data_IF_900053794923
#
_entry.id   IF_900053794923
#
_cell.length_a   1.000
_cell.length_b   1.000
_cell.length_c   1.000
_cell.angle_alpha   90.00
_cell.angle_beta   90.00
_cell.angle_gamma   90.00
#
_symmetry.space_group_name_H-M   'P 1'
#
loop_
_entity.id
_entity.type
_entity.pdbx_description
1 polymer ?
#
# COMPACT_ATOMS: atom_id res chain seq x y z
N UNK A 1 8.30 -8.85 15.55
CA UNK A 1 6.80 -9.09 14.74
C UNK A 1 6.26 -10.33 16.19
N UNK A 2 6.67 -11.08 16.74
CA UNK A 2 5.96 -11.99 17.86
C UNK A 2 4.78 -10.90 18.65
N UNK A 3 5.49 -10.51 19.22
CA UNK A 3 4.27 -9.10 20.08
C UNK A 3 3.72 -8.58 18.79
N UNK A 4 3.66 -8.37 18.04
CA UNK A 4 2.35 -7.67 16.98
C UNK A 4 1.70 -8.69 17.30
N UNK A 5 1.95 -10.10 16.22
CA UNK A 5 1.06 -10.87 16.24
C UNK A 5 0.23 -11.33 16.98
N UNK A 6 0.70 -11.66 18.48
CA UNK A 6 0.28 -11.90 20.37
C UNK A 6 -1.05 -10.56 20.17
N UNK A 7 -1.18 -9.48 19.35
CA UNK A 7 -1.99 -8.35 19.93
C UNK A 7 -2.75 -7.97 18.49
N UNK A 8 -2.80 -9.23 17.87
CA UNK A 8 -3.82 -9.22 16.52
C UNK A 8 -3.04 -7.86 15.66
N UNK A 9 -2.48 -7.44 15.36
CA UNK A 9 -2.17 -6.93 14.61
C UNK A 9 -1.27 -6.54 13.20
N UNK A 10 -1.15 -5.78 12.58
CA UNK A 10 -0.77 -5.78 11.26
C UNK A 10 0.37 -5.43 11.05
N UNK A 11 0.80 -5.84 9.94
CA UNK A 11 2.89 -5.54 9.96
C UNK A 11 2.96 -5.25 8.91
N UNK A 12 3.15 -3.57 8.17
CA UNK A 12 3.36 -2.52 6.94
C UNK A 12 4.68 -3.14 6.89
N UNK A 13 5.64 -3.46 5.54
CA UNK A 13 6.72 -3.48 4.84
C UNK A 13 6.83 -2.05 4.09
N UNK A 14 7.41 -1.56 4.62
CA UNK A 14 8.15 -0.13 3.87
C UNK A 14 9.26 -0.14 4.29
N UNK A 15 10.44 -1.19 3.54
CA UNK A 15 11.32 -1.74 3.10
C UNK A 15 11.92 -0.31 1.91
N UNK A 16 12.62 -0.10 2.55
CA UNK A 16 13.28 1.02 1.03
C UNK A 16 14.31 0.55 0.51
N UNK A 17 14.71 0.85 -0.76
CA UNK A 17 15.62 0.25 -2.09
C UNK A 17 17.14 0.14 -0.96
N UNK A 18 17.57 -1.48 -1.10
CA UNK A 18 18.64 -1.78 -0.27
C UNK A 18 18.54 -2.16 0.78
N UNK A 19 17.38 -2.38 1.32
CA UNK A 19 17.00 -3.25 3.17
C UNK A 19 16.31 -4.26 2.51
N UNK A 20 16.58 -5.29 3.14
CA UNK A 20 16.20 -6.66 3.05
C UNK A 20 14.63 -6.78 3.50
N UNK A 21 13.61 -6.69 2.64
CA UNK A 21 12.08 -7.15 2.96
C UNK A 21 12.13 -7.83 4.33
N UNK A 22 11.09 -7.63 5.08
CA UNK A 22 10.47 -8.67 6.33
C UNK A 22 9.51 -9.58 6.40
N UNK A 23 8.49 -9.41 5.09
CA UNK A 23 7.75 -9.96 4.40
C UNK A 23 7.92 -11.54 4.50
N UNK A 24 9.16 -11.73 4.22
CA UNK A 24 9.36 -13.37 4.35
C UNK A 24 9.23 -14.12 5.33
N UNK A 25 9.54 -13.43 6.53
CA UNK A 25 8.94 -13.57 7.86
C UNK A 25 7.90 -13.49 8.84
N UNK A 26 7.00 -12.71 8.14
CA UNK A 26 5.45 -12.57 8.33
C UNK A 26 4.82 -13.71 7.67
N UNK A 27 5.26 -13.98 6.59
CA UNK A 27 4.68 -15.11 5.57
C UNK A 27 4.89 -16.30 6.89
N UNK A 28 6.03 -16.66 6.91
CA UNK A 28 5.97 -17.69 7.91
C UNK A 28 5.44 -17.66 9.11
N UNK A 29 5.10 -16.83 9.61
CA UNK A 29 4.46 -16.87 10.95
C UNK A 29 2.84 -16.83 10.88
N UNK A 30 1.91 -16.16 9.56
CA UNK A 30 0.97 -16.13 9.26
C UNK A 30 0.69 -14.77 9.85
N UNK A 31 1.53 -13.80 9.73
CA UNK A 31 1.46 -12.90 10.52
C UNK A 31 0.42 -11.91 9.26
N UNK A 32 -0.64 -10.95 9.34
CA UNK A 32 -1.52 -10.34 8.07
C UNK A 32 -0.66 -9.08 8.17
N UNK A 33 -0.09 -9.05 7.10
CA UNK A 33 1.06 -8.06 6.25
C UNK A 33 0.67 -7.28 4.60
N UNK A 34 1.31 -6.29 4.36
CA UNK A 34 1.11 -5.58 3.39
C UNK A 34 2.20 -4.84 2.78
N UNK A 35 2.78 -4.52 1.53
CA UNK A 35 4.01 -4.14 0.90
C UNK A 35 3.51 -2.33 0.69
N UNK A 36 4.19 -1.63 1.02
CA UNK A 36 4.28 -0.62 0.63
C UNK A 36 4.58 -0.19 -1.06
N UNK A 37 4.26 -0.03 -1.46
CA UNK A 37 4.31 0.33 -2.97
C UNK A 37 4.80 1.51 -3.33
N UNK A 38 4.38 2.66 -2.77
CA UNK A 38 5.22 3.71 -2.58
C UNK A 38 4.68 4.64 -1.22
N UNK A 39 5.63 6.12 -1.57
CA UNK A 39 5.19 7.30 -0.56
C UNK A 39 4.43 8.59 -1.73
N UNK A 40 3.54 8.64 -1.88
CA UNK A 40 2.90 9.55 -2.85
C UNK A 40 3.37 11.11 -2.70
N UNK A 41 3.96 11.31 -1.76
CA UNK A 41 4.21 12.93 -1.40
C UNK A 41 5.97 12.84 -0.96
N UNK A 42 6.45 11.87 -1.37
CA UNK A 42 8.13 11.90 -1.17
C UNK A 42 8.38 13.13 -1.42
N UNK A 43 8.12 13.91 -2.83
CA UNK A 43 8.49 15.16 -3.43
C UNK A 43 7.22 15.52 -3.79
N UNK A 44 7.52 16.82 -2.55
CA UNK A 44 6.47 17.55 -2.36
C UNK A 44 5.81 18.61 -3.50
N UNK A 45 5.64 18.04 -4.50
CA UNK A 45 5.14 18.75 -5.57
C UNK A 45 3.24 18.43 -6.16
N UNK A 46 2.55 18.79 -6.61
CA UNK A 46 1.43 18.39 -7.25
C UNK A 46 1.59 17.61 -7.84
N UNK A 47 2.48 17.74 -8.93
CA UNK A 47 2.39 17.30 -9.84
C UNK A 47 3.24 15.80 -9.74
N UNK A 48 3.97 15.80 -8.78
CA UNK A 48 4.90 14.29 -8.23
C UNK A 48 3.88 13.39 -7.69
N UNK A 49 3.12 14.24 -6.89
CA UNK A 49 1.53 13.67 -6.07
C UNK A 49 1.32 12.59 -7.16
N UNK A 50 0.63 13.69 -8.44
CA UNK A 50 -0.51 13.14 -9.18
C UNK A 50 0.03 12.21 -10.11
N UNK A 51 1.24 12.36 -10.50
CA UNK A 51 2.20 10.81 -10.75
C UNK A 51 2.34 9.28 -10.37
N UNK A 52 2.44 9.72 -9.18
CA UNK A 52 2.13 8.60 -8.57
C UNK A 52 1.10 8.14 -7.69
N UNK A 53 -0.16 8.70 -7.90
CA UNK A 53 -1.01 8.41 -7.44
C UNK A 53 -1.78 7.29 -8.61
N UNK A 54 -1.78 8.47 -10.12
CA UNK A 54 -1.60 7.64 -11.45
C UNK A 54 -1.06 6.01 -11.65
N UNK A 55 0.41 5.78 -11.41
CA UNK A 55 0.61 5.17 -10.91
C UNK A 55 0.23 3.59 -10.27
N UNK A 56 -0.27 4.22 -8.55
CA UNK A 56 -0.68 3.68 -7.63
C UNK A 56 -1.77 3.07 -8.47
N UNK A 57 -2.65 3.34 -9.02
CA UNK A 57 -3.85 3.22 -9.68
C UNK A 57 -3.58 2.06 -10.59
N UNK A 58 -2.39 2.52 -11.49
CA UNK A 58 -2.36 1.09 -12.77
C UNK A 58 -1.77 -0.05 -11.88
N UNK A 59 -1.45 -0.05 -10.82
CA UNK A 59 -0.62 -0.95 -9.71
C UNK A 59 -1.59 -2.03 -10.05
N UNK A 60 -3.11 -0.89 -8.79
CA UNK A 60 -4.10 -1.82 -8.22
C UNK A 60 -4.95 -2.36 -9.30
N UNK A 61 -5.07 -1.68 -10.50
CA UNK A 61 -6.00 -2.92 -11.81
C UNK A 61 -5.34 -3.99 -12.04
N UNK A 62 -3.97 -3.84 -11.63
CA UNK A 62 -2.44 -4.82 -12.59
C UNK A 62 -2.79 -6.22 -11.39
N UNK A 63 -3.08 -5.59 -10.22
CA UNK A 63 -2.48 -7.06 -9.19
C UNK A 63 -3.79 -6.70 -8.25
N UNK A 64 -4.77 -5.99 -8.25
CA UNK A 64 -5.88 -6.20 -7.67
C UNK A 64 -5.86 -5.44 -6.41
N UNK A 65 -4.55 -4.59 -5.83
CA UNK A 65 -4.93 -3.79 -4.53
C UNK A 65 -3.67 -2.93 -4.81
N UNK A 66 -3.36 -2.07 -4.13
CA UNK A 66 -2.26 -1.01 -3.95
C UNK A 66 -2.02 -0.48 -2.85
N UNK A 67 -0.70 -0.13 -2.23
CA UNK A 67 -0.75 0.53 -1.06
C UNK A 67 0.33 1.52 -1.29
N UNK A 68 -0.04 2.77 -0.36
CA UNK A 68 0.74 3.71 -0.65
C UNK A 68 0.83 4.20 0.83
N UNK A 69 1.47 5.02 0.93
CA UNK A 69 1.82 6.18 1.97
C UNK A 69 1.72 7.54 1.88
N UNK A 70 1.43 8.50 2.80
CA UNK A 70 1.45 9.80 2.61
C UNK A 70 1.38 10.11 3.96
N UNK A 71 2.48 11.63 3.87
CA UNK A 71 2.81 12.49 5.36
C UNK A 71 1.10 13.40 5.19
N UNK A 72 0.93 13.87 6.37
CA UNK A 72 0.28 14.42 6.80
C UNK A 72 0.04 16.45 6.48
N UNK A 73 0.86 16.39 5.12
CA UNK A 73 0.97 17.57 4.75
C UNK A 73 -0.57 18.59 3.72
N UNK A 74 -0.78 19.60 4.08
CA UNK A 74 -1.98 19.98 3.17
C UNK A 74 -2.22 19.67 2.04
N UNK A 75 -0.79 20.17 1.31
CA UNK A 75 -0.94 19.75 0.09
C UNK A 75 -1.39 18.22 -0.76
N UNK A 76 -0.69 16.95 0.32
CA UNK A 76 -1.18 16.09 -0.07
C UNK A 76 -2.61 15.45 0.60
N UNK A 77 -2.69 15.88 1.51
CA UNK A 77 -4.61 15.82 2.01
C UNK A 77 -5.44 16.00 0.71
N UNK A 78 -4.94 17.47 0.10
CA UNK A 78 -5.82 17.93 -0.93
C UNK A 78 -6.35 17.23 -2.21
N UNK A 79 -4.68 16.61 -2.33
CA UNK A 79 -4.89 16.10 -3.66
C UNK A 79 -5.12 14.41 -2.87
N UNK A 80 -4.76 13.87 -2.49
CA UNK A 80 -6.14 12.77 -1.67
C UNK A 80 -7.62 12.85 -2.47
N UNK A 81 -7.91 14.03 -1.83
CA UNK A 81 -9.30 13.79 -1.62
C UNK A 81 -9.97 14.23 -3.12
N UNK A 82 -9.23 15.25 -3.50
CA UNK A 82 -9.55 15.22 -4.81
C UNK A 82 -9.68 13.84 -6.26
N UNK A 83 -8.51 13.14 -5.96
CA UNK A 83 -8.26 11.80 -6.47
C UNK A 83 -9.24 10.92 -6.08
N UNK A 84 -9.34 11.16 -4.85
CA UNK A 84 -10.93 10.26 -4.26
C UNK A 84 -11.49 9.86 -4.89
N UNK A 85 -12.52 11.28 -5.18
CA UNK A 85 -13.79 11.16 -5.73
C UNK A 85 -13.46 10.99 -7.45
N UNK A 86 -12.56 10.98 -7.97
CA UNK A 86 -12.02 10.22 -9.23
C UNK A 86 -12.36 9.02 -9.41
N UNK A 87 -12.04 7.98 -8.46
CA UNK A 87 -11.99 6.46 -8.19
C UNK A 87 -12.66 5.09 -8.87
N UNK A 88 -14.27 5.92 -8.32
CA UNK A 88 -15.13 5.29 -9.09
C UNK A 88 -15.72 4.80 -10.26
N UNK A 89 -15.32 6.41 -11.03
CA UNK A 89 -15.09 6.41 -12.85
C UNK A 89 -14.16 5.31 -13.08
N UNK A 90 -12.95 4.87 -12.57
CA UNK A 90 -11.94 4.17 -12.82
C UNK A 90 -12.00 2.73 -12.58
N UNK A 91 -13.08 2.26 -12.07
CA UNK A 91 -13.33 0.95 -11.70
C UNK A 91 -12.33 0.42 -10.27
N UNK A 92 -12.25 1.53 -9.06
CA UNK A 92 -11.18 1.69 -7.91
C UNK A 92 -11.83 1.85 -7.54
N UNK A 93 -11.86 1.50 -5.63
CA UNK A 93 -12.23 2.14 -4.57
C UNK A 93 -11.36 2.07 -3.33
N UNK A 94 -10.86 3.69 -2.32
CA UNK A 94 -10.40 3.70 -1.42
C UNK A 94 -10.51 2.23 -0.65
N UNK A 95 -10.20 1.59 -0.17
CA UNK A 95 -10.61 0.75 1.46
C UNK A 95 -9.65 0.97 2.58
N UNK A 96 -9.75 0.64 4.05
CA UNK A 96 -9.25 1.05 4.99
C UNK A 96 -8.08 -0.69 4.40
N UNK A 97 -6.79 -0.47 5.20
CA UNK A 97 -5.56 -1.07 4.62
C UNK A 97 -5.97 -2.92 5.18
N UNK A 98 -6.94 -2.88 6.54
CA UNK A 98 -7.20 -4.26 7.08
C UNK A 98 -8.52 -4.99 6.47
N UNK A 99 -8.89 -3.99 5.47
CA UNK A 99 -9.92 -4.67 4.98
C UNK A 99 -9.42 -5.46 2.90
N UNK A 100 -8.51 -4.50 2.82
CA UNK A 100 -7.37 -4.48 1.28
C UNK A 100 -6.56 -5.77 1.88
N UNK A 101 -6.22 -5.91 2.81
CA UNK A 101 -4.78 -7.00 3.07
C UNK A 101 -5.75 -8.15 4.10
N UNK A 102 -6.48 -8.89 3.38
CA UNK A 102 -6.80 -10.33 3.81
C UNK A 102 -5.55 -11.31 3.66
N UNK A 103 -5.21 -12.46 4.43
CA UNK A 103 -3.95 -13.22 4.13
C UNK A 103 -3.58 -13.19 2.89
N UNK A 104 -2.29 -13.10 2.64
CA UNK A 104 -2.18 -12.65 1.46
C UNK A 104 -2.02 -14.17 0.49
N UNK A 105 -2.78 -15.08 0.28
CA UNK A 105 -2.27 -16.44 -0.30
C UNK A 105 -1.13 -16.12 -1.47
N UNK A 106 -0.45 -15.91 -1.22
CA UNK A 106 0.86 -16.23 -2.29
C UNK A 106 0.54 -16.62 -3.35
N UNK A 107 0.55 -16.09 -4.54
CA UNK A 107 0.31 -17.06 -5.42
C UNK A 107 1.18 -17.91 -5.99
N UNK A 108 1.03 -19.58 -6.12
CA UNK A 108 1.47 -20.57 -6.60
C UNK A 108 2.86 -20.09 -7.34
N UNK A 109 4.07 -19.49 -6.68
CA UNK A 109 5.23 -19.35 -7.90
C UNK A 109 5.31 -21.32 -8.24
N UNK A 110 5.64 -21.21 -9.55
CA UNK A 110 5.76 -22.59 -9.93
C UNK A 110 7.07 -23.26 -9.37
N UNK A 111 6.75 -24.17 -9.32
CA UNK A 111 8.23 -25.26 -8.30
C UNK A 111 9.24 -25.40 -9.28
#
# INVERSE_FOLDING_TARGET
MRVVQQRGLMFIDAARAGQRPLVPIADRIGLPHAWLDTTIDAEPSAAAIDAKLRRLEEVALKTGVAVAAAGASPLAVRRLVLWSETLAARNLVLAPLSAAVAPQVVADAPQ
#
